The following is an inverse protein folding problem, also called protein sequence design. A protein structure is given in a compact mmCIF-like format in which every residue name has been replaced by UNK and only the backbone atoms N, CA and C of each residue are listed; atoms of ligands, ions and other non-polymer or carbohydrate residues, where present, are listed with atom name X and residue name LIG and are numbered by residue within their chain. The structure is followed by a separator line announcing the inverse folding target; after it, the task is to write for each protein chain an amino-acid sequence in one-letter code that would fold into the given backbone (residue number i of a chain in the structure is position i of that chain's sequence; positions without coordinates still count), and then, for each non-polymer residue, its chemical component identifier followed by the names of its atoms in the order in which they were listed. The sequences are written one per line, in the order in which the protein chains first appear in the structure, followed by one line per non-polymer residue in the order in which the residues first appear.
data_IF_531220482232
#
_entry.id   IF_531220482232
#
_cell.length_a   1.000
_cell.length_b   1.000
_cell.length_c   1.000
_cell.angle_alpha   90.00
_cell.angle_beta   90.00
_cell.angle_gamma   90.00
#
_symmetry.space_group_name_H-M   'P 1'
#
loop_
_entity.id
_entity.type
_entity.pdbx_description
1 polymer ?
#
# COMPACT_ATOMS: atom_id res chain seq x y z
N UNK A 1 -56.63 -17.93 -15.58
CA UNK A 1 -56.26 -18.46 -16.61
C UNK A 1 -54.46 -17.70 -16.68
N UNK A 2 -53.65 -18.46 -15.83
CA UNK A 2 -52.42 -19.58 -15.89
C UNK A 2 -52.96 -19.88 -17.48
N UNK A 3 -51.20 -20.03 -17.83
CA UNK A 3 -50.94 -20.97 -18.55
C UNK A 3 -50.65 -20.77 -20.07
N UNK A 4 -48.85 -20.98 -19.80
CA UNK A 4 -48.05 -21.65 -21.26
C UNK A 4 -48.48 -21.21 -22.67
N UNK A 5 -47.62 -21.43 -23.65
CA UNK A 5 -46.35 -22.28 -23.61
C UNK A 5 -45.12 -21.61 -24.84
N UNK A 6 -43.92 -21.18 -24.63
CA UNK A 6 -42.95 -21.92 -25.36
C UNK A 6 -43.14 -22.35 -26.72
N UNK A 7 -42.11 -21.81 -27.55
CA UNK A 7 -40.90 -22.02 -28.71
C UNK A 7 -41.92 -21.85 -30.02
N UNK A 8 -40.90 -21.35 -30.82
CA UNK A 8 -40.28 -22.25 -31.88
C UNK A 8 -39.58 -21.03 -33.14
N UNK A 9 -37.64 -21.22 -33.31
CA UNK A 9 -37.24 -21.00 -34.09
C UNK A 9 -36.94 -20.22 -35.36
N UNK A 10 -35.75 -19.16 -35.50
CA UNK A 10 -35.22 -19.52 -36.32
C UNK A 10 -33.44 -18.54 -36.16
N UNK A 11 -32.48 -18.75 -35.32
CA UNK A 11 -31.37 -18.62 -35.16
C UNK A 11 -30.61 -19.69 -35.31
N UNK A 12 -30.75 -20.96 -36.14
CA UNK A 12 -29.61 -21.88 -35.92
C UNK A 12 -29.71 -22.11 -37.39
N UNK A 13 -28.38 -22.07 -37.57
CA UNK A 13 -27.13 -22.58 -38.34
C UNK A 13 -26.05 -21.84 -38.53
N UNK A 14 -24.72 -22.32 -37.67
CA UNK A 14 -23.31 -22.04 -37.56
C UNK A 14 -22.38 -22.58 -36.66
N UNK A 15 -23.35 -23.47 -35.97
CA UNK A 15 -21.88 -24.22 -34.88
C UNK A 15 -21.64 -25.77 -34.96
N UNK A 16 -21.27 -26.22 -36.14
CA UNK A 16 -21.13 -27.86 -36.04
C UNK A 16 -19.49 -27.83 -35.51
N UNK A 17 -19.75 -28.38 -34.20
CA UNK A 17 -18.07 -28.93 -33.26
C UNK A 17 -17.06 -29.00 -34.27
N UNK A 18 -16.08 -28.22 -33.90
CA UNK A 18 -14.65 -29.54 -34.05
C UNK A 18 -14.26 -28.93 -32.92
N UNK A 19 -14.29 -30.28 -32.20
CA UNK A 19 -13.11 -30.69 -31.10
C UNK A 19 -11.71 -30.82 -32.11
N UNK A 20 -10.85 -30.01 -31.11
CA UNK A 20 -9.74 -30.25 -31.64
C UNK A 20 -9.22 -29.74 -30.15
N UNK A 21 -8.53 -30.33 -29.23
CA UNK A 21 -7.31 -30.38 -28.61
C UNK A 21 -7.08 -29.26 -27.57
N UNK A 22 -7.22 -29.62 -25.80
CA UNK A 22 -6.64 -28.56 -24.93
C UNK A 22 -5.61 -28.21 -25.27
N UNK A 23 -5.41 -26.41 -25.16
CA UNK A 23 -4.21 -25.65 -25.43
C UNK A 23 -4.78 -24.62 -24.95
N UNK A 24 -4.28 -23.92 -23.61
CA UNK A 24 -3.71 -22.95 -22.93
C UNK A 24 -4.80 -21.99 -22.56
N UNK A 25 -5.25 -21.96 -21.11
CA UNK A 25 -5.98 -20.91 -20.59
C UNK A 25 -4.61 -19.68 -20.35
N UNK A 26 -5.40 -18.92 -21.33
CA UNK A 26 -4.33 -17.42 -21.68
C UNK A 26 -4.27 -16.37 -20.70
N UNK A 27 -3.03 -16.41 -20.03
CA UNK A 27 -2.79 -15.65 -19.25
C UNK A 27 -3.30 -13.69 -19.50
N UNK A 28 -3.97 -13.18 -21.03
CA UNK A 28 -4.09 -12.10 -21.25
C UNK A 28 -5.19 -11.17 -20.82
N UNK A 29 -5.93 -11.85 -19.84
CA UNK A 29 -7.13 -10.92 -19.09
C UNK A 29 -6.84 -10.43 -17.98
N UNK A 30 -5.47 -10.49 -17.39
CA UNK A 30 -4.98 -10.13 -16.03
C UNK A 30 -4.12 -8.76 -16.49
N UNK A 31 -4.15 -8.18 -18.15
CA UNK A 31 -3.08 -6.88 -18.22
C UNK A 31 -3.97 -5.58 -18.12
N UNK A 32 -3.72 -5.34 -16.52
CA UNK A 32 -4.06 -3.69 -16.34
C UNK A 32 -3.81 -2.74 -17.83
N UNK A 33 -4.68 -2.41 -18.62
CA UNK A 33 -3.95 -1.56 -19.96
C UNK A 33 -3.63 -0.53 -19.22
N UNK A 34 -2.96 0.09 -20.19
CA UNK A 34 -2.29 1.56 -20.05
C UNK A 34 -3.23 2.45 -19.01
N UNK A 35 -4.65 2.81 -19.75
CA UNK A 35 -5.25 3.38 -19.54
C UNK A 35 -6.01 3.24 -18.24
N UNK A 36 -6.18 2.28 -17.48
CA UNK A 36 -6.42 1.49 -15.98
C UNK A 36 -5.45 1.68 -15.11
N UNK A 37 -3.73 1.78 -15.59
CA UNK A 37 -2.77 2.43 -14.97
C UNK A 37 -2.70 3.92 -14.82
N UNK A 38 -3.25 3.97 -15.98
CA UNK A 38 -3.37 5.84 -15.87
C UNK A 38 -4.63 6.45 -15.09
N UNK A 39 -5.55 5.92 -14.61
CA UNK A 39 -6.82 6.30 -14.25
C UNK A 39 -6.57 5.43 -12.71
N UNK A 40 -5.49 4.71 -12.37
CA UNK A 40 -5.35 4.62 -11.14
C UNK A 40 -3.92 5.06 -10.01
N UNK A 41 -3.37 5.32 -10.79
CA UNK A 41 -2.19 6.52 -10.61
C UNK A 41 -3.44 7.76 -10.61
N UNK A 42 -4.37 8.31 -11.61
CA UNK A 42 -5.14 9.21 -11.30
C UNK A 42 -5.88 8.97 -9.51
N UNK A 43 -5.99 7.88 -9.21
CA UNK A 43 -6.79 7.70 -8.09
C UNK A 43 -5.60 7.77 -6.98
N UNK A 44 -4.73 7.32 -6.90
CA UNK A 44 -3.89 7.69 -5.78
C UNK A 44 -3.67 9.07 -6.01
N UNK A 45 -3.53 9.92 -7.19
CA UNK A 45 -3.39 11.18 -7.21
C UNK A 45 -5.09 11.86 -6.92
N UNK A 46 -5.64 11.09 -7.23
CA UNK A 46 -7.27 12.02 -7.21
C UNK A 46 -7.12 12.09 -5.14
N UNK A 47 -6.68 11.04 -4.69
CA UNK A 47 -6.57 11.11 -2.82
C UNK A 47 -5.34 11.70 -2.37
N UNK A 48 -4.55 12.21 -3.45
CA UNK A 48 -3.44 12.97 -3.61
C UNK A 48 -2.95 13.88 -4.30
N UNK A 49 -3.64 14.81 -3.94
CA UNK A 49 -3.14 16.22 -5.06
C UNK A 49 -2.19 16.50 -4.99
N UNK A 50 -0.73 15.90 -5.12
CA UNK A 50 0.45 16.53 -5.21
C UNK A 50 1.79 15.67 -6.06
N UNK A 51 2.58 16.54 -6.28
CA UNK A 51 3.99 16.26 -6.83
C UNK A 51 4.50 14.69 -5.64
N UNK A 52 5.40 14.24 -6.46
CA UNK A 52 6.39 12.87 -6.22
C UNK A 52 7.00 13.35 -4.68
N UNK A 53 7.05 13.01 -3.39
CA UNK A 53 8.19 13.48 -2.55
C UNK A 53 9.68 12.70 -2.87
N UNK A 54 10.43 13.65 -3.22
CA UNK A 54 11.84 12.76 -3.71
C UNK A 54 12.56 12.34 -2.50
N UNK A 55 12.71 11.38 -2.65
CA UNK A 55 13.50 10.51 -1.42
C UNK A 55 15.30 11.66 -1.65
N UNK A 56 15.10 11.86 -0.93
CA UNK A 56 16.38 12.96 -0.96
C UNK A 56 17.61 11.90 -0.60
N UNK A 57 18.24 11.52 -1.74
CA UNK A 57 19.65 11.23 -1.76
C UNK A 57 20.37 12.23 -1.40
N UNK A 58 21.72 12.08 -0.18
CA UNK A 58 22.50 12.99 -0.19
C UNK A 58 23.12 13.87 -1.14
N UNK A 59 23.80 14.71 -1.14
CA UNK A 59 24.83 15.38 -1.23
C UNK A 59 24.74 17.38 -1.60
N UNK A 60 25.39 18.06 -0.48
CA UNK A 60 26.33 18.86 -0.30
C UNK A 60 26.29 19.57 -1.56
N UNK A 61 26.42 21.24 -1.68
CA UNK A 61 27.05 22.36 -1.25
C UNK A 61 26.48 23.78 -1.24
N UNK A 62 25.73 23.91 0.04
CA UNK A 62 25.57 25.36 0.37
C UNK A 62 26.37 25.64 1.20
N UNK A 63 26.96 26.76 1.49
CA UNK A 63 28.15 27.10 2.48
C UNK A 63 27.01 27.71 3.44
N UNK A 64 26.62 28.02 5.06
CA UNK A 64 25.46 28.27 5.54
C UNK A 64 25.69 29.94 6.27
N UNK A 65 25.25 30.40 6.10
CA UNK A 65 25.07 31.66 6.91
C UNK A 65 24.51 31.91 8.44
N UNK A 66 25.01 31.68 9.55
CA UNK A 66 25.15 30.64 10.44
C UNK A 66 24.12 30.75 12.10
N UNK A 67 23.12 32.02 11.78
CA UNK A 67 22.24 32.02 12.92
C UNK A 67 20.68 31.95 12.72
N UNK A 68 20.15 32.24 11.13
CA UNK A 68 18.96 31.91 11.17
C UNK A 68 19.09 30.35 10.40
N UNK A 69 19.93 30.00 10.08
CA UNK A 69 19.93 28.62 10.05
C UNK A 69 20.16 27.64 10.72
N UNK A 70 20.97 27.68 11.97
CA UNK A 70 21.01 27.09 13.17
C UNK A 70 19.47 27.51 14.51
N UNK A 71 18.67 28.11 14.30
CA UNK A 71 17.98 28.57 14.69
C UNK A 71 16.17 27.63 13.74
N UNK A 72 16.56 27.55 12.76
CA UNK A 72 15.50 26.54 12.02
C UNK A 72 15.91 25.34 12.71
N UNK A 73 17.21 24.83 12.34
CA UNK A 73 17.61 23.07 12.68
C UNK A 73 17.32 23.19 14.40
N UNK A 74 17.90 23.85 15.47
CA UNK A 74 17.56 23.37 16.22
C UNK A 74 15.62 23.48 16.68
N UNK A 75 14.79 24.53 15.92
CA UNK A 75 13.41 24.15 15.79
C UNK A 75 12.75 23.01 15.62
N UNK A 76 13.37 22.50 13.81
CA UNK A 76 13.42 20.93 13.56
C UNK A 76 13.44 20.11 14.78
N UNK A 77 14.82 19.51 15.22
CA UNK A 77 15.01 19.07 15.66
C UNK A 77 14.51 19.12 17.02
N UNK A 78 13.67 20.17 17.85
CA UNK A 78 13.11 20.23 19.04
C UNK A 78 11.67 19.37 18.31
N UNK A 79 11.50 20.05 17.28
CA UNK A 79 10.02 19.14 17.08
C UNK A 79 10.19 17.79 16.95
N UNK A 80 11.21 17.43 15.90
CA UNK A 80 11.84 15.81 15.86
C UNK A 80 11.94 14.93 16.79
N UNK A 81 12.05 15.41 17.92
CA UNK A 81 12.26 15.31 19.35
C UNK A 81 10.95 14.72 20.07
N UNK A 82 10.10 15.70 19.98
CA UNK A 82 9.02 15.68 20.21
C UNK A 82 7.80 14.32 20.35
N UNK A 83 8.00 14.34 18.32
CA UNK A 83 7.18 13.65 17.45
C UNK A 83 7.69 12.44 18.27
N UNK A 84 8.72 12.23 18.56
CA UNK A 84 9.44 10.72 18.83
C UNK A 84 9.06 10.55 20.38
N UNK A 85 8.95 11.34 20.71
CA UNK A 85 8.62 11.36 22.66
C UNK A 85 7.26 10.89 22.38
N UNK A 86 6.23 11.24 21.92
CA UNK A 86 4.64 11.47 22.02
C UNK A 86 4.58 9.65 21.10
N UNK A 87 5.22 9.70 19.53
CA UNK A 87 5.23 7.85 19.25
C UNK A 87 5.91 6.66 20.27
N UNK A 88 6.65 7.07 20.61
CA UNK A 88 7.17 6.09 22.25
C UNK A 88 6.42 5.88 22.86
N UNK A 89 5.32 6.87 23.73
CA UNK A 89 4.11 6.54 24.36
C UNK A 89 3.58 6.17 23.53
N UNK A 90 2.59 6.18 22.29
CA UNK A 90 1.71 6.44 21.67
C UNK A 90 0.94 4.70 22.10
N UNK A 91 0.28 4.55 22.66
CA UNK A 91 -0.46 3.67 23.35
C UNK A 91 -2.42 3.80 22.98
N UNK A 92 -3.20 2.55 23.08
CA UNK A 92 -4.54 2.60 22.98
C UNK A 92 -5.06 3.26 24.45
N UNK A 93 -4.38 3.21 25.53
CA UNK A 93 -4.78 4.22 26.83
C UNK A 93 -4.06 5.31 26.73
N UNK A 94 -3.04 6.12 26.24
CA UNK A 94 -2.42 7.07 26.05
C UNK A 94 -3.10 7.92 24.57
N UNK A 95 -3.85 7.30 24.03
CA UNK A 95 -4.00 7.49 22.83
C UNK A 95 -4.53 9.17 22.67
N UNK A 96 -5.92 9.36 23.46
CA UNK A 96 -6.51 10.59 23.19
C UNK A 96 -5.80 11.90 23.70
N UNK A 97 -4.66 11.82 24.97
CA UNK A 97 -3.70 12.70 25.21
C UNK A 97 -3.08 12.76 24.51
N UNK A 98 -2.44 11.97 23.48
CA UNK A 98 -1.27 12.15 22.99
C UNK A 98 -1.61 12.62 21.71
N UNK A 99 -2.72 12.25 21.41
CA UNK A 99 -3.39 13.17 19.77
C UNK A 99 -3.30 14.47 20.08
N UNK A 100 -3.88 14.89 21.29
CA UNK A 100 -4.32 16.62 21.38
C UNK A 100 -2.56 17.09 21.75
N UNK A 101 -1.65 16.53 22.24
CA UNK A 101 -0.14 16.76 22.12
C UNK A 101 0.14 17.16 20.54
N UNK A 102 -0.07 16.24 19.90
CA UNK A 102 0.14 16.00 18.66
C UNK A 102 -0.46 17.27 18.07
N UNK A 103 -1.37 17.30 18.11
CA UNK A 103 -2.30 18.33 17.20
C UNK A 103 -1.55 19.78 17.45
N UNK A 104 -1.30 20.11 18.87
CA UNK A 104 -0.49 21.30 19.17
C UNK A 104 1.30 21.46 18.77
N UNK A 105 1.90 20.95 18.06
CA UNK A 105 3.09 20.87 17.69
C UNK A 105 3.34 21.87 16.48
N UNK A 106 4.14 22.58 16.29
CA UNK A 106 4.15 23.93 15.67
C UNK A 106 4.82 23.75 14.74
N UNK A 107 3.68 23.01 13.45
CA UNK A 107 4.17 22.53 12.01
C UNK A 107 3.68 23.63 11.36
N UNK A 108 4.38 24.46 10.78
CA UNK A 108 4.02 25.43 10.09
C UNK A 108 4.29 25.15 8.52
N UNK A 109 4.81 24.87 8.17
CA UNK A 109 5.15 24.28 6.73
C UNK A 109 5.41 23.08 5.92
N UNK A 110 4.86 23.06 4.67
CA UNK A 110 4.75 21.40 3.97
C UNK A 110 5.69 20.54 4.30
N UNK A 111 7.01 21.38 4.36
CA UNK A 111 8.11 20.25 4.41
C UNK A 111 8.23 19.62 6.05
N UNK A 112 7.48 20.50 6.61
CA UNK A 112 7.85 19.84 8.10
C UNK A 112 6.39 19.10 8.21
N UNK A 113 5.32 19.04 7.70
CA UNK A 113 4.43 18.09 7.60
C UNK A 113 4.93 16.77 6.99
N UNK A 114 5.64 16.87 6.14
CA UNK A 114 5.99 15.92 5.24
C UNK A 114 6.58 14.75 5.55
N UNK A 115 8.19 15.89 6.91
CA UNK A 115 8.94 14.93 7.17
C UNK A 115 8.66 14.30 8.59
N UNK A 116 7.30 14.95 9.16
CA UNK A 116 6.54 14.17 10.21
C UNK A 116 5.78 13.06 9.71
N UNK A 117 5.04 13.07 9.14
CA UNK A 117 4.07 12.20 8.37
C UNK A 117 5.56 11.33 7.87
N UNK A 118 6.28 11.35 7.35
CA UNK A 118 7.45 10.10 6.80
C UNK A 118 7.89 9.45 8.20
N UNK A 119 8.26 10.46 9.74
CA UNK A 119 8.46 9.31 10.80
C UNK A 119 7.43 8.56 11.35
N UNK A 120 6.04 8.84 11.28
CA UNK A 120 4.97 8.25 11.98
C UNK A 120 5.22 7.26 10.34
N UNK A 121 5.17 7.64 9.60
CA UNK A 121 5.19 5.99 8.45
C UNK A 121 5.75 5.22 8.70
N UNK A 122 7.44 5.78 9.21
CA UNK A 122 8.35 4.51 9.24
C UNK A 122 8.06 4.21 10.42
N UNK A 123 7.93 4.69 11.50
CA UNK A 123 7.62 3.77 12.97
C UNK A 123 6.39 3.25 12.56
N UNK A 124 5.37 2.98 11.82
CA UNK A 124 4.36 1.96 11.58
C UNK A 124 4.27 1.19 10.82
N UNK A 125 6.44 0.98 9.82
CA UNK A 125 6.52 -0.28 9.02
C UNK A 125 7.56 -1.09 10.11
N UNK A 126 8.13 -0.42 11.00
CA UNK A 126 9.22 -0.75 12.10
C UNK A 126 8.69 -1.65 13.16
N UNK A 127 7.64 -1.19 13.37
CA UNK A 127 5.96 -1.60 14.42
C UNK A 127 5.08 -2.01 14.13
N UNK A 128 4.65 -3.29 12.94
CA UNK A 128 3.55 -3.67 12.13
C UNK A 128 2.53 -3.91 13.17
N UNK A 129 2.72 -4.59 14.36
CA UNK A 129 2.00 -5.09 15.76
C UNK A 129 1.12 -3.57 15.91
N UNK A 130 1.61 -2.39 15.98
CA UNK A 130 0.48 -0.72 16.26
C UNK A 130 -0.18 -0.46 15.63
N UNK A 131 -0.16 -1.47 13.77
CA UNK A 131 -0.14 -0.61 12.34
C UNK A 131 -1.55 0.03 12.98
N UNK A 132 -2.74 -0.42 13.58
CA UNK A 132 -3.82 -0.13 13.63
C UNK A 132 -4.06 0.97 14.29
N UNK A 133 -3.08 1.00 15.66
CA UNK A 133 -2.72 2.55 16.23
C UNK A 133 -2.45 3.66 15.64
N UNK A 134 -1.48 3.40 14.65
CA UNK A 134 -1.13 4.19 13.46
C UNK A 134 -1.89 4.70 12.68
N UNK A 135 -2.50 3.86 12.30
CA UNK A 135 -3.90 4.77 11.04
C UNK A 135 -4.88 4.95 12.34
N UNK A 136 -5.15 4.97 13.15
CA UNK A 136 -5.94 5.48 13.86
C UNK A 136 -5.92 7.06 14.20
N UNK A 137 -4.56 7.41 14.48
CA UNK A 137 -3.71 8.10 14.79
C UNK A 137 -3.94 8.95 13.43
N UNK A 138 -3.92 8.61 12.36
CA UNK A 138 -3.86 9.53 10.98
C UNK A 138 -5.01 9.64 10.57
N UNK A 139 -5.96 8.72 11.17
CA UNK A 139 -7.24 9.32 10.81
C UNK A 139 -8.18 10.45 11.79
N UNK A 140 -7.34 10.36 12.93
CA UNK A 140 -8.00 11.59 14.07
C UNK A 140 -7.29 12.69 13.47
N UNK A 141 -5.73 12.88 13.33
CA UNK A 141 -4.90 14.44 13.16
C UNK A 141 -5.15 14.90 12.02
N UNK A 142 -5.87 16.19 12.63
CA UNK A 142 -6.45 17.13 11.29
C UNK A 142 -5.51 18.41 11.67
N UNK A 143 -4.53 17.67 10.45
CA UNK A 143 -3.24 19.02 10.26
C UNK A 143 -3.39 19.31 8.53
N UNK A 144 -3.28 20.58 8.73
CA UNK A 144 -4.03 20.92 7.40
C UNK A 144 -2.91 22.12 7.08
N UNK A 145 -2.42 22.31 5.92
CA UNK A 145 -1.16 23.38 5.49
C UNK A 145 -1.67 23.91 4.02
N UNK A 146 -2.02 25.66 3.64
CA UNK A 146 -2.31 25.88 2.32
C UNK A 146 -0.89 26.37 1.96
N UNK A 147 -0.78 25.57 0.57
CA UNK A 147 0.16 26.32 -0.20
C UNK A 147 -0.32 26.66 -1.38
N UNK A 148 0.65 27.12 -2.12
CA UNK A 148 0.39 27.91 -3.84
C UNK A 148 0.58 27.08 -4.65
N UNK A 149 -0.10 26.26 -5.47
CA UNK A 149 0.69 25.78 -6.95
C UNK A 149 1.72 26.95 -7.52
N UNK A 150 2.18 26.61 -8.85
CA UNK A 150 3.06 27.73 -9.60
C UNK A 150 1.59 28.61 -10.44
N UNK A 151 0.16 27.96 -10.56
CA UNK A 151 -0.47 28.23 -11.55
C UNK A 151 -1.25 29.41 -10.66
N UNK A 152 -0.97 29.69 -9.03
CA UNK A 152 -1.49 30.67 -8.40
C UNK A 152 -2.50 30.19 -7.89
N UNK A 153 -3.14 28.36 -7.90
CA UNK A 153 -4.44 27.93 -7.18
C UNK A 153 -3.49 27.32 -5.41
N UNK A 154 -4.42 27.71 -4.46
CA UNK A 154 -4.25 27.13 -3.80
C UNK A 154 -4.38 25.79 -3.17
N UNK A 155 -4.01 24.86 -3.29
CA UNK A 155 -4.06 23.70 -2.70
C UNK A 155 -3.27 23.54 -1.29
N UNK A 156 -4.50 22.17 -0.56
CA UNK A 156 -4.20 22.40 0.97
C UNK A 156 -3.65 20.76 0.77
N UNK A 157 -2.32 20.73 1.32
CA UNK A 157 -1.84 19.55 2.26
C UNK A 157 -2.25 19.13 3.30
N UNK A 158 -2.63 17.94 3.60
CA UNK A 158 -3.36 16.98 4.86
C UNK A 158 -1.97 16.03 5.46
N UNK A 159 -2.35 15.79 6.80
CA UNK A 159 -1.49 15.26 7.38
C UNK A 159 -1.77 13.74 6.61
N UNK A 160 -2.55 13.22 6.56
CA UNK A 160 -3.35 12.01 5.32
C UNK A 160 -2.77 11.69 4.21
N UNK A 161 -2.59 12.94 2.96
CA UNK A 161 -2.05 13.29 2.24
C UNK A 161 -0.56 12.62 2.00
N UNK A 162 0.17 12.90 3.12
CA UNK A 162 1.32 13.27 3.09
C UNK A 162 1.25 11.31 3.65
N UNK A 163 0.59 11.20 4.57
CA UNK A 163 1.17 9.65 4.93
C UNK A 163 0.42 8.65 3.33
N UNK A 164 -0.24 9.24 3.04
CA UNK A 164 -0.66 8.34 1.72
C UNK A 164 0.40 8.33 0.59
N UNK A 165 0.94 9.37 0.57
CA UNK A 165 2.08 9.83 -0.20
C UNK A 165 3.19 9.05 -0.11
N UNK A 166 3.70 8.67 1.13
CA UNK A 166 5.05 7.82 1.54
C UNK A 166 4.68 6.26 1.83
N UNK A 167 3.51 5.64 1.86
CA UNK A 167 3.08 4.78 1.61
C UNK A 167 2.87 4.24 0.58
N UNK A 168 2.92 5.30 -1.00
CA UNK A 168 2.68 5.01 -2.24
C UNK A 168 4.35 4.83 -2.74
N UNK A 169 4.73 5.59 -2.00
CA UNK A 169 6.26 5.40 -2.75
C UNK A 169 7.20 4.69 -2.32
N UNK A 170 7.07 4.12 -0.91
CA UNK A 170 7.80 3.08 -0.37
C UNK A 170 7.05 1.60 -1.05
N UNK A 171 5.36 1.60 -1.25
CA UNK A 171 5.50 0.34 -2.39
C UNK A 171 5.66 0.20 -3.64
N UNK A 172 5.63 1.39 -4.51
CA UNK A 172 6.31 1.44 -5.70
C UNK A 172 7.83 1.28 -5.88
N UNK A 173 8.48 1.64 -4.82
CA UNK A 173 9.94 1.57 -4.60
C UNK A 173 10.63 0.26 -4.10
N UNK A 174 9.53 -0.57 -3.07
CA UNK A 174 10.33 -1.34 -2.96
C UNK A 174 9.36 -2.80 -2.63
N UNK A 175 8.12 -2.96 -3.36
CA UNK A 175 7.24 -3.92 -3.88
C UNK A 175 7.35 -3.99 -5.33
N UNK A 176 7.74 -3.23 -5.80
CA UNK A 176 7.50 -3.71 -7.20
C UNK A 176 9.04 -2.94 -8.26
N UNK A 177 9.57 -2.08 -7.45
CA UNK A 177 10.99 -2.16 -8.51
C UNK A 177 12.40 -3.12 -7.71
N UNK A 178 12.80 -3.53 -8.80
CA UNK A 178 13.63 -4.59 -8.62
C UNK A 178 15.32 -4.21 -8.33
N UNK A 179 15.45 -4.16 -7.07
CA UNK A 179 16.47 -3.31 -6.83
C UNK A 179 17.54 -4.32 -6.08
N UNK A 180 17.53 -5.87 -6.28
CA UNK A 180 18.13 -7.24 -5.82
C UNK A 180 19.75 -6.31 -6.40
N UNK A 181 20.60 -5.30 -5.47
CA UNK A 181 21.73 -5.00 -5.62
C UNK A 181 22.62 -6.18 -5.04
N UNK A 182 23.63 -6.87 -5.94
CA UNK A 182 24.63 -8.26 -5.38
C UNK A 182 25.15 -7.44 -4.92
N UNK A 183 25.15 -6.98 -3.66
CA UNK A 183 26.31 -7.16 -2.79
C UNK A 183 26.49 -7.50 -1.20
N UNK A 184 27.50 -8.59 -1.21
CA UNK A 184 27.53 -9.89 0.14
C UNK A 184 28.43 -9.42 0.75
N UNK A 185 27.75 -8.52 1.87
CA UNK A 185 28.26 -8.06 2.76
C UNK A 185 27.39 -8.25 4.02
N UNK A 186 27.90 -8.39 5.38
CA UNK A 186 27.29 -8.63 6.64
C UNK A 186 26.14 -7.30 6.83
N UNK A 187 26.94 -6.42 6.38
CA UNK A 187 26.04 -5.33 6.71
C UNK A 187 25.25 -4.76 5.39
N UNK A 188 25.36 -5.56 4.67
CA UNK A 188 24.58 -5.55 3.37
C UNK A 188 23.21 -6.55 3.47
N UNK A 189 23.59 -7.46 4.22
CA UNK A 189 22.75 -8.92 4.66
C UNK A 189 21.55 -8.45 5.59
N UNK A 190 22.25 -7.67 6.77
CA UNK A 190 21.65 -7.13 7.54
C UNK A 190 19.87 -6.14 7.17
N UNK A 191 21.11 -4.94 5.78
CA UNK A 191 19.98 -4.27 5.31
C UNK A 191 19.00 -4.66 5.15
N UNK A 192 18.92 -5.87 4.29
CA UNK A 192 18.20 -6.36 3.14
C UNK A 192 17.04 -6.96 4.52
N UNK A 193 17.50 -7.74 5.54
CA UNK A 193 16.58 -8.02 6.75
C UNK A 193 15.29 -7.03 6.82
N UNK A 194 16.09 -5.82 7.47
CA UNK A 194 15.48 -4.90 7.87
C UNK A 194 14.67 -4.28 6.65
N UNK A 195 14.98 -4.05 5.54
CA UNK A 195 13.96 -3.45 4.70
C UNK A 195 12.85 -4.23 4.47
N UNK A 196 12.91 -6.22 4.37
CA UNK A 196 12.20 -6.80 4.42
C UNK A 196 10.86 -6.75 5.60
N UNK A 197 11.15 -6.65 6.35
CA UNK A 197 10.29 -6.63 7.93
C UNK A 197 9.41 -5.37 7.36
N UNK A 198 10.24 -3.91 7.16
CA UNK A 198 9.81 -2.77 6.55
C UNK A 198 8.73 -2.97 5.63
N UNK A 199 8.90 -3.51 4.61
CA UNK A 199 8.01 -3.38 3.70
C UNK A 199 7.26 -4.67 3.76
N UNK A 200 6.59 -5.53 4.64
CA UNK A 200 5.86 -6.13 5.42
C UNK A 200 5.19 -5.42 6.02
N UNK A 201 5.06 -4.48 7.05
CA UNK A 201 5.02 -3.38 7.59
C UNK A 201 4.31 -2.49 7.21
N UNK A 202 5.23 -1.99 6.01
CA UNK A 202 4.33 -0.95 5.11
C UNK A 202 2.69 -1.54 4.60
N UNK A 203 3.06 -2.98 4.16
CA UNK A 203 1.97 -3.56 3.44
C UNK A 203 0.86 -3.73 4.58
N UNK A 204 1.09 -4.52 5.69
CA UNK A 204 0.53 -4.28 6.44
C UNK A 204 -0.11 -2.80 6.97
N UNK A 205 0.04 -2.10 7.23
CA UNK A 205 0.14 -0.36 7.30
C UNK A 205 -0.88 -0.41 6.48
N UNK A 206 -0.60 -0.04 5.05
CA UNK A 206 -1.85 0.14 4.12
C UNK A 206 -3.00 -0.54 4.20
N UNK A 207 -2.82 -1.47 4.76
CA UNK A 207 -4.00 -2.55 4.95
C UNK A 207 -5.14 -1.73 6.36
N UNK A 208 -4.29 -1.48 7.20
CA UNK A 208 -4.78 -0.59 8.00
C UNK A 208 -5.38 0.75 7.93
N UNK A 209 -4.67 1.15 7.31
CA UNK A 209 -5.24 2.91 6.80
C UNK A 209 -6.40 2.68 5.82
N UNK A 210 -6.54 1.90 4.94
CA UNK A 210 -7.79 1.28 4.33
C UNK A 210 -9.06 0.90 5.20
N UNK A 211 -8.65 0.07 6.37
CA UNK A 211 -9.70 -0.42 7.46
C UNK A 211 -10.14 1.41 8.50
N UNK A 212 -9.57 2.02 8.37
CA UNK A 212 -9.61 3.38 8.85
C UNK A 212 -10.31 4.58 7.61
N UNK A 213 -10.74 3.86 6.26
CA UNK A 213 -11.42 4.43 5.57
C UNK A 213 -10.65 5.56 4.81
N UNK A 214 -9.19 5.62 4.66
CA UNK A 214 -8.28 6.85 4.34
C UNK A 214 -7.99 6.03 3.35
N UNK A 215 -8.20 5.57 2.77
CA UNK A 215 -8.24 4.68 0.95
C UNK A 215 -9.27 3.73 0.47
N UNK A 216 -9.31 3.89 -0.21
CA UNK A 216 -10.71 3.70 -1.34
C UNK A 216 -10.39 2.07 -1.78
N UNK A 217 -10.97 0.91 -1.65
CA UNK A 217 -11.04 -0.24 -2.17
C UNK A 217 -10.61 -0.48 -3.40
N UNK A 218 -10.56 0.69 -4.41
CA UNK A 218 -9.75 0.20 -5.91
C UNK A 218 -8.17 0.30 -5.74
N UNK A 219 -7.70 1.33 -4.13
CA UNK A 219 -6.35 1.22 -4.01
C UNK A 219 -6.21 0.35 -3.49
N UNK A 220 -6.13 -0.78 -2.88
CA UNK A 220 -6.34 -2.06 -2.66
C UNK A 220 -6.16 -3.32 -3.46
N UNK A 221 -6.99 -2.96 -4.32
CA UNK A 221 -7.01 -3.75 -5.10
C UNK A 221 -6.18 -4.08 -6.44
N UNK A 222 -5.62 -2.50 -6.65
CA UNK A 222 -4.60 -2.38 -7.40
C UNK A 222 -3.20 -3.05 -6.74
N UNK A 223 -2.84 -2.57 -5.37
CA UNK A 223 -1.81 -3.26 -5.03
C UNK A 223 -1.86 -4.57 -4.92
N UNK A 224 -2.60 -5.38 -4.65
CA UNK A 224 -3.36 -6.64 -4.93
C UNK A 224 -2.72 -7.47 -6.31
N UNK A 225 -3.23 -6.74 -7.48
CA UNK A 225 -3.35 -6.73 -8.90
C UNK A 225 -1.50 -6.73 -8.98
N UNK A 226 -1.08 -5.69 -8.68
CA UNK A 226 0.27 -5.60 -8.72
C UNK A 226 1.09 -6.66 -8.08
N UNK A 227 0.89 -6.87 -6.81
CA UNK A 227 1.41 -7.99 -6.24
C UNK A 227 1.28 -9.60 -7.29
N UNK A 228 0.22 -9.59 -7.28
CA UNK A 228 0.38 -10.91 -8.58
C UNK A 228 0.45 -11.08 -9.84
N UNK A 229 0.56 -9.79 -10.21
CA UNK A 229 1.83 -9.57 -11.55
C UNK A 229 3.02 -10.24 -11.40
N UNK A 230 3.45 -10.12 -9.94
CA UNK A 230 5.07 -9.96 -9.74
C UNK A 230 5.05 -11.91 -9.74
N UNK A 231 4.41 -13.12 -9.47
CA UNK A 231 3.81 -14.35 -9.15
C UNK A 231 5.24 -14.91 -9.49
N UNK A 232 6.20 -14.83 -10.25
CA UNK A 232 7.55 -15.53 -9.93
C UNK A 232 8.02 -15.28 -8.72
N UNK A 233 7.98 -13.77 -7.85
CA UNK A 233 8.66 -13.96 -6.59
C UNK A 233 8.14 -14.29 -5.45
N UNK A 234 8.20 -15.28 -4.90
CA UNK A 234 7.99 -15.85 -3.64
C UNK A 234 7.58 -14.70 -2.42
N UNK A 235 8.67 -13.20 -2.87
CA UNK A 235 8.71 -12.17 -1.97
C UNK A 235 7.13 -11.43 -2.15
N UNK A 236 6.91 -11.23 -3.41
CA UNK A 236 5.86 -10.84 -3.65
C UNK A 236 4.15 -11.48 -3.23
N UNK A 237 4.31 -13.01 -3.15
CA UNK A 237 3.33 -14.07 -2.72
C UNK A 237 3.56 -13.62 -0.90
N UNK A 238 4.44 -13.76 -0.53
CA UNK A 238 4.26 -13.19 1.14
C UNK A 238 3.85 -11.92 0.82
N UNK A 239 3.94 -10.48 0.47
CA UNK A 239 3.71 -9.62 0.52
C UNK A 239 1.98 -9.89 0.64
N UNK A 240 1.60 -10.38 -0.99
CA UNK A 240 -0.09 -10.17 -1.13
C UNK A 240 -0.65 -10.96 -0.10
N UNK A 241 -0.05 -12.07 0.63
CA UNK A 241 -1.08 -12.87 1.73
C UNK A 241 -0.59 -11.66 2.76
N UNK A 242 0.11 -11.24 3.25
CA UNK A 242 0.14 -9.76 4.15
C UNK A 242 -0.82 -8.94 4.26
N UNK A 243 -0.75 -8.52 3.00
CA UNK A 243 -2.10 -7.94 2.28
C UNK A 243 -3.84 -7.99 2.83
N UNK A 244 -3.87 -9.65 1.81
CA UNK A 244 -5.43 -10.18 2.42
C UNK A 244 -5.68 -10.41 3.63
N UNK A 245 -4.33 -10.72 4.71
CA UNK A 245 -5.07 -11.01 6.10
C UNK A 245 -5.07 -9.91 7.20
N UNK A 246 -4.95 -8.33 6.38
CA UNK A 246 -5.39 -7.00 6.67
C UNK A 246 -6.57 -6.99 6.43
N UNK A 247 -7.04 -6.87 5.23
CA UNK A 247 -7.71 -5.97 4.46
C UNK A 247 -8.51 -7.03 3.53
N UNK A 248 -8.26 -8.68 3.44
CA UNK A 248 -9.08 -8.90 2.47
C UNK A 248 -10.45 -9.33 2.97
N UNK A 249 -10.76 -9.21 3.62
CA UNK A 249 -12.19 -9.48 4.14
C UNK A 249 -13.01 -8.56 4.07
N UNK A 250 -12.57 -7.08 4.44
CA UNK A 250 -13.09 -5.59 4.39
C UNK A 250 -13.48 -5.47 3.01
N UNK A 251 -12.59 -5.64 2.20
CA UNK A 251 -12.24 -5.51 0.66
C UNK A 251 -13.24 -6.41 -0.14
N UNK A 252 -13.13 -7.72 0.30
CA UNK A 252 -13.94 -8.32 -0.79
C UNK A 252 -15.83 -8.23 -0.13
N UNK A 253 -16.25 -7.37 0.65
CA UNK A 253 -17.60 -7.03 0.77
C UNK A 253 -17.70 -5.80 0.14
N UNK A 254 -16.36 -5.06 -0.62
CA UNK A 254 -17.03 -4.13 -1.53
C UNK A 254 -16.74 -4.64 -3.06
N UNK A 255 -15.70 -5.01 -2.80
CA UNK A 255 -15.45 -5.52 -4.66
C UNK A 255 -15.15 -7.11 -4.94
N UNK A 256 -15.50 -7.98 -4.97
CA UNK A 256 -15.69 -9.71 -5.26
C UNK A 256 -13.88 -9.58 -5.67
N UNK A 257 -13.44 -10.56 -5.02
CA UNK A 257 -11.82 -10.89 -5.05
C UNK A 257 -12.69 -12.62 -5.94
N UNK A 258 -13.18 -13.10 -5.76
CA UNK A 258 -13.38 -14.45 -6.78
C UNK A 258 -12.58 -14.40 -7.70
N UNK A 259 -11.61 -13.78 -8.70
CA UNK A 259 -10.44 -14.30 -9.64
C UNK A 259 -9.50 -14.18 -8.89
N UNK A 260 -9.40 -13.39 -7.46
CA UNK A 260 -8.05 -13.48 -6.72
C UNK A 260 -7.96 -14.40 -6.40
N UNK A 261 -9.07 -14.96 -5.57
CA UNK A 261 -9.12 -16.31 -5.25
C UNK A 261 -9.18 -18.09 -5.91
N UNK A 262 -9.39 -17.95 -7.27
CA UNK A 262 -9.31 -18.51 -7.99
C UNK A 262 -7.79 -19.18 -8.40
N UNK A 263 -7.23 -17.78 -8.73
CA UNK A 263 -5.85 -17.48 -8.83
C UNK A 263 -4.91 -18.18 -7.72
N UNK A 264 -5.39 -17.74 -6.59
CA UNK A 264 -4.51 -17.94 -4.75
C UNK A 264 -4.60 -19.85 -5.28
N UNK A 265 -5.70 -20.32 -5.36
CA UNK A 265 -6.02 -21.46 -5.62
C UNK A 265 -4.86 -22.41 -6.73
N UNK A 266 -4.91 -21.98 -8.00
CA UNK A 266 -4.07 -22.63 -8.37
C UNK A 266 -2.84 -22.51 -7.76
N UNK A 267 -1.97 -21.56 -7.57
CA UNK A 267 -0.73 -21.01 -6.93
C UNK A 267 -0.27 -22.19 -5.85
N UNK A 268 -1.49 -22.88 -5.27
CA UNK A 268 -1.33 -23.75 -4.50
C UNK A 268 -1.47 -25.55 -5.23
N UNK A 269 -1.79 -25.03 -6.42
CA UNK A 269 -2.01 -26.68 -7.22
C UNK A 269 -0.96 -27.79 -6.95
N UNK A 270 -0.83 -28.80 -7.54
CA UNK A 270 0.24 -29.51 -7.55
C UNK A 270 0.81 -29.13 -8.62
N UNK A 271 0.79 -28.90 -9.65
CA UNK A 271 1.36 -27.94 -10.69
C UNK A 271 2.29 -26.94 -10.73
N UNK A 272 1.90 -26.14 -8.97
CA UNK A 272 2.89 -25.14 -8.76
C UNK A 272 3.46 -25.90 -7.64
N UNK A 273 3.45 -27.24 -7.41
CA UNK A 273 4.24 -27.59 -5.92
C UNK A 273 5.91 -27.32 -6.48
N UNK A 274 6.42 -27.31 -7.48
CA UNK A 274 7.84 -27.20 -7.49
C UNK A 274 8.55 -26.26 -8.00
N UNK A 275 7.43 -25.48 -7.91
CA UNK A 275 7.54 -23.86 -8.60
C UNK A 275 7.32 -22.37 -7.14
N UNK A 276 6.73 -23.10 -6.57
CA UNK A 276 6.91 -22.35 -5.31
C UNK A 276 7.17 -23.30 -3.60
N UNK A 277 8.20 -22.60 -3.05
CA UNK A 277 7.88 -23.18 -1.72
C UNK A 277 6.98 -23.35 -0.62
N UNK A 278 7.10 -24.51 -0.05
CA UNK A 278 5.65 -25.13 0.52
C UNK A 278 5.20 -23.88 1.81
N UNK A 279 7.00 -22.97 2.44
CA UNK A 279 6.29 -22.03 3.30
C UNK A 279 5.14 -21.15 2.23
N UNK A 280 5.48 -20.77 1.22
CA UNK A 280 4.17 -19.83 0.42
C UNK A 280 3.07 -20.23 0.30
N UNK A 281 3.22 -22.07 -0.33
CA UNK A 281 2.10 -22.14 -0.50
C UNK A 281 1.27 -22.42 1.10
N UNK A 282 1.49 -23.05 2.12
CA UNK A 282 0.87 -23.11 3.36
C UNK A 282 0.54 -21.62 3.88
N UNK A 283 1.19 -20.38 3.52
CA UNK A 283 0.46 -18.83 3.63
C UNK A 283 -0.68 -18.67 3.05
N UNK A 284 -0.55 -18.86 1.48
CA UNK A 284 -1.62 -19.13 0.74
C UNK A 284 -2.96 -19.42 1.37
N UNK A 285 -2.61 -21.34 1.90
CA UNK A 285 -3.59 -21.88 2.31
C UNK A 285 -4.68 -21.26 3.25
N UNK A 286 -3.51 -20.82 4.21
CA UNK A 286 -4.28 -20.02 5.10
C UNK A 286 -5.05 -18.82 4.98
N UNK A 287 -4.25 -17.77 3.94
CA UNK A 287 -5.39 -17.02 3.51
C UNK A 287 -6.50 -17.61 3.18
N UNK A 288 -6.69 -18.42 1.64
CA UNK A 288 -7.90 -18.83 1.32
C UNK A 288 -9.19 -19.41 2.52
N UNK A 289 -7.99 -20.26 3.52
CA UNK A 289 -9.19 -20.57 4.36
C UNK A 289 -10.25 -19.29 5.48
N UNK A 290 -9.17 -18.40 5.46
CA UNK A 290 -9.36 -17.13 6.48
C UNK A 290 -10.32 -16.26 5.92
N UNK A 291 -10.35 -16.05 4.35
CA UNK A 291 -10.87 -14.83 4.13
C UNK A 291 -12.08 -15.21 3.08
N UNK A 292 -12.36 -16.72 2.47
CA UNK A 292 -12.80 -17.56 1.40
C UNK A 292 -14.24 -17.05 1.99
N UNK A 293 -15.39 -16.68 1.48
CA UNK A 293 -16.42 -17.25 2.72
C UNK A 293 -17.17 -18.49 2.80
N UNK A 294 -17.10 -19.03 3.24
CA UNK A 294 -18.00 -20.60 3.12
C UNK A 294 -19.20 -20.72 2.41
#
# INVERSE_FOLDING_TARGET
MVVNNRHKKNVLNNFRINEVDSEDVSLENLSINEIQTNIIKHSWQYTVQLNPITFYENNSDIQPNNETQVWKETNYLSLYKSVLSILNKLTWTTFDQLVEEFQKLPIENVECLESIANIVALKAFDEPSFGSLYASLCRVLDITISCQNENGLTNQMTFKKCIITVCQNYFEKHCLENTETIVTSIEHEQHQRRLKIQTIGCIRFIGEIYKQLLLSPYVIHYCIKMLIICETKERSLEYLCNLLKVAGKELNEKISLEDIFEHLIYLVSDEMRSKISPRIRFMVKDVIETIMPS
#
